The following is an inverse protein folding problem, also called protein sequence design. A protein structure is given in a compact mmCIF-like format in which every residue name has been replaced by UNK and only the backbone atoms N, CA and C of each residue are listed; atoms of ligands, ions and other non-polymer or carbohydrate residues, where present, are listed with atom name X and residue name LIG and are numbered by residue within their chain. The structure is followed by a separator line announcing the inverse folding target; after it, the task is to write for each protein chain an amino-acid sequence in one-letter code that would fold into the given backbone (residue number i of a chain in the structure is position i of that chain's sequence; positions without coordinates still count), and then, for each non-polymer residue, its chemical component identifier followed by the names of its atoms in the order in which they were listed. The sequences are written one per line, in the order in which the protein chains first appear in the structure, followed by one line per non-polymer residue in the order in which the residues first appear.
data_IF_145264768319
#
_entry.id   IF_145264768319
#
_cell.length_a   1.000
_cell.length_b   1.000
_cell.length_c   1.000
_cell.angle_alpha   90.00
_cell.angle_beta   90.00
_cell.angle_gamma   90.00
#
_symmetry.space_group_name_H-M   'P 1'
#
loop_
_entity.id
_entity.type
_entity.pdbx_description
1 polymer ?
#
# COMPACT_ATOMS: atom_id res chain seq x y z
N UNK A 1 -21.98 -9.55 -11.13
CA UNK A 1 -22.08 -8.67 -10.20
C UNK A 1 -21.25 -8.50 -8.82
N UNK A 2 -20.43 -7.05 -8.91
CA UNK A 2 -19.42 -6.77 -8.03
C UNK A 2 -19.51 -7.71 -6.73
N UNK A 3 -19.00 -8.23 -5.84
CA UNK A 3 -18.82 -8.89 -4.35
C UNK A 3 -17.82 -8.50 -3.61
N UNK A 4 -16.85 -7.83 -4.43
CA UNK A 4 -15.72 -7.28 -3.16
C UNK A 4 -14.96 -6.42 -4.00
N UNK A 5 -15.15 -4.94 -3.38
CA UNK A 5 -14.40 -3.83 -3.35
C UNK A 5 -13.09 -3.76 -2.62
N UNK A 6 -11.82 -3.31 -3.74
CA UNK A 6 -10.82 -3.31 -3.18
C UNK A 6 -10.28 -2.02 -3.03
N UNK A 7 -9.82 -1.37 -1.84
CA UNK A 7 -9.49 0.06 -2.35
C UNK A 7 -8.44 0.63 -1.94
N UNK A 8 -7.67 1.38 -2.50
CA UNK A 8 -6.04 1.96 -2.22
C UNK A 8 -6.94 3.07 -1.08
N UNK A 9 -5.99 3.61 -0.69
CA UNK A 9 -6.04 4.69 0.67
C UNK A 9 -5.71 6.11 0.15
N UNK A 10 -4.51 6.28 -0.09
CA UNK A 10 -3.66 7.35 -0.55
C UNK A 10 -4.02 8.09 -1.86
N UNK A 11 -4.57 8.76 -2.32
CA UNK A 11 -5.05 9.53 -3.57
C UNK A 11 -6.03 8.56 -4.03
N UNK A 12 -6.60 7.74 -3.63
CA UNK A 12 -7.57 7.00 -3.90
C UNK A 12 -9.22 7.11 -3.47
N UNK A 13 -8.97 6.85 -2.00
CA UNK A 13 -10.46 6.59 -1.63
C UNK A 13 -10.11 7.89 -0.54
N UNK A 14 -9.40 8.39 -0.12
CA UNK A 14 -8.58 9.54 0.68
C UNK A 14 -8.44 10.93 -0.02
N UNK A 15 -9.28 11.82 -0.12
CA UNK A 15 -8.84 13.35 -0.56
C UNK A 15 -7.39 13.48 -0.49
N UNK A 16 -6.67 14.59 -0.92
CA UNK A 16 -5.23 15.22 -1.71
C UNK A 16 -4.81 15.79 0.48
N UNK A 17 -6.14 15.87 0.71
CA UNK A 17 -5.50 16.54 2.42
C UNK A 17 -5.91 15.32 3.33
N UNK A 18 -5.86 13.97 2.55
CA UNK A 18 -5.98 12.45 3.88
C UNK A 18 -6.96 12.28 4.41
N UNK A 19 -8.21 13.24 4.00
CA UNK A 19 -9.85 12.51 4.41
C UNK A 19 -10.17 11.75 3.46
N UNK A 20 -11.60 10.80 4.45
CA UNK A 20 -12.37 10.35 4.09
C UNK A 20 -13.76 11.05 3.11
N UNK A 21 -14.28 11.33 2.23
CA UNK A 21 -14.91 12.33 1.88
C UNK A 21 -16.30 11.95 1.99
N UNK A 22 -17.19 12.16 2.65
CA UNK A 22 -18.57 12.30 3.28
C UNK A 22 -19.52 11.25 1.77
N UNK A 23 -19.26 11.68 0.47
CA UNK A 23 -19.72 11.20 -0.54
C UNK A 23 -19.24 9.09 -0.77
N UNK A 24 -17.49 9.55 -0.75
CA UNK A 24 -17.04 7.60 -0.70
C UNK A 24 -17.75 7.14 0.65
N UNK A 25 -17.98 7.82 1.88
CA UNK A 25 -18.24 7.26 3.14
C UNK A 25 -19.65 6.61 2.88
N UNK A 26 -20.07 7.25 2.60
CA UNK A 26 -21.60 6.99 2.10
C UNK A 26 -21.98 5.74 0.93
N UNK A 27 -21.01 6.03 -0.14
CA UNK A 27 -20.71 4.83 -1.16
C UNK A 27 -20.58 3.64 -1.06
N UNK A 28 -19.64 3.54 0.20
CA UNK A 28 -19.20 2.27 0.75
C UNK A 28 -20.36 1.46 1.58
N UNK A 29 -20.71 2.51 2.55
CA UNK A 29 -21.54 2.47 3.69
C UNK A 29 -22.62 1.51 2.31
N UNK A 30 -23.62 2.15 1.55
CA UNK A 30 -24.52 1.82 0.39
C UNK A 30 -24.06 0.14 -0.60
N UNK A 31 -22.77 0.31 -0.49
CA UNK A 31 -22.40 -1.33 -1.19
C UNK A 31 -22.32 -2.32 -0.34
N UNK A 32 -21.96 -1.65 1.18
CA UNK A 32 -21.82 -2.85 2.64
C UNK A 32 -23.56 -3.06 2.32
N UNK A 33 -24.08 -2.15 2.58
CA UNK A 33 -25.66 -2.93 2.85
C UNK A 33 -26.46 -3.61 1.94
N UNK A 34 -25.47 -3.88 0.39
CA UNK A 34 -25.86 -4.62 -0.50
C UNK A 34 -25.35 -5.65 -0.27
N UNK A 35 -24.66 -6.42 0.53
CA UNK A 35 -23.93 -6.93 0.86
C UNK A 35 -22.02 -7.64 0.06
N UNK A 36 -22.32 -6.44 -0.25
CA UNK A 36 -20.57 -6.14 -0.99
C UNK A 36 -19.77 -6.31 0.09
N UNK A 37 -18.05 -7.01 -0.12
CA UNK A 37 -17.90 -6.62 0.62
C UNK A 37 -16.46 -5.60 0.94
N UNK A 38 -15.88 -4.86 1.82
CA UNK A 38 -15.11 -4.17 1.33
C UNK A 38 -14.07 -4.04 1.91
N UNK A 39 -12.40 -4.13 1.24
CA UNK A 39 -11.15 -4.12 2.00
C UNK A 39 -10.04 -2.83 1.86
N UNK A 40 -10.04 -2.66 2.47
CA UNK A 40 -8.16 -1.61 2.26
C UNK A 40 -7.50 -2.51 1.66
N UNK A 41 -6.67 -1.96 0.63
CA UNK A 41 -5.33 -2.37 0.14
C UNK A 41 -4.35 -1.72 0.14
N UNK A 42 -3.32 -0.84 0.95
CA UNK A 42 -2.30 -0.10 1.45
C UNK A 42 -1.26 -0.22 1.54
N UNK A 43 -0.29 0.82 1.34
CA UNK A 43 1.10 0.44 1.59
C UNK A 43 1.59 1.05 2.75
N UNK A 44 0.66 1.72 3.36
CA UNK A 44 0.47 1.87 4.74
C UNK A 44 0.58 0.94 6.06
N UNK A 45 1.69 0.62 6.80
CA UNK A 45 1.47 -0.12 7.90
C UNK A 45 0.02 -0.54 8.80
N UNK A 46 -0.78 -1.49 9.20
CA UNK A 46 -1.80 -1.23 9.94
C UNK A 46 -2.03 -0.44 10.96
N UNK A 47 -0.90 -0.11 11.96
CA UNK A 47 -1.12 0.87 13.27
C UNK A 47 -1.13 2.46 12.09
N UNK A 48 -0.59 2.26 11.43
CA UNK A 48 -0.98 3.64 10.48
C UNK A 48 -1.85 4.06 9.52
N UNK A 49 -2.93 3.39 9.32
CA UNK A 49 -4.23 3.58 8.58
C UNK A 49 -4.86 4.49 9.44
N UNK A 50 -5.73 5.27 8.86
CA UNK A 50 -6.56 6.04 9.24
C UNK A 50 -7.78 5.71 9.63
N UNK A 51 -8.12 6.11 11.28
CA UNK A 51 -9.33 5.93 11.85
C UNK A 51 -10.69 6.33 11.24
N UNK A 52 -10.73 7.05 10.65
CA UNK A 52 -11.64 7.15 9.71
C UNK A 52 -12.71 6.31 9.12
N UNK A 53 -11.32 5.85 8.58
CA UNK A 53 -11.63 4.82 7.49
C UNK A 53 -12.27 3.24 8.17
N UNK A 54 -10.91 2.82 9.02
CA UNK A 54 -11.39 1.63 9.73
C UNK A 54 -12.36 1.76 10.77
N UNK A 55 -13.17 2.68 10.63
CA UNK A 55 -14.44 3.12 11.67
C UNK A 55 -16.27 2.72 10.53
N UNK A 56 -15.28 3.23 9.15
CA UNK A 56 -16.73 2.70 8.40
C UNK A 56 -17.22 1.19 8.62
N UNK A 57 -18.49 1.65 9.15
CA UNK A 57 -19.12 -0.02 9.79
C UNK A 57 -19.42 -0.89 8.43
N UNK A 58 -18.61 -2.09 8.52
CA UNK A 58 -18.81 -3.47 7.55
C UNK A 58 -16.95 -3.56 6.60
N UNK A 59 -16.54 -2.63 6.89
CA UNK A 59 -14.85 -2.66 6.10
C UNK A 59 -14.64 -3.88 7.92
N UNK A 60 -14.26 -5.03 7.00
CA UNK A 60 -13.64 -6.02 7.70
C UNK A 60 -11.78 -6.39 7.78
N UNK A 61 -11.52 -6.01 6.65
CA UNK A 61 -9.87 -6.36 6.41
C UNK A 61 -9.15 -5.41 5.73
N UNK A 62 -8.13 -5.48 6.25
CA UNK A 62 -7.33 -4.74 5.41
C UNK A 62 -5.57 -5.70 5.04
N UNK A 63 -5.44 -5.16 3.91
CA UNK A 63 -4.33 -5.43 3.40
C UNK A 63 -3.36 -4.38 3.41
N UNK A 64 -2.02 -4.54 3.96
CA UNK A 64 -1.26 -3.71 4.79
C UNK A 64 0.26 -3.94 4.27
N UNK A 65 0.92 -2.53 4.05
CA UNK A 65 2.63 -2.63 3.39
C UNK A 65 2.93 -3.51 2.19
N UNK A 66 1.44 -3.06 0.97
CA UNK A 66 1.78 -3.33 0.27
C UNK A 66 1.58 -5.14 -0.61
N UNK A 67 0.72 -5.44 0.54
CA UNK A 67 0.31 -6.59 0.40
C UNK A 67 1.14 -7.63 0.75
N UNK A 68 1.91 -7.64 1.82
CA UNK A 68 3.06 -8.69 2.79
C UNK A 68 1.98 -8.94 4.38
N UNK A 69 1.19 -7.92 4.86
CA UNK A 69 0.05 -9.11 5.73
C UNK A 69 -1.42 -8.17 5.29
N UNK A 70 -2.37 -9.04 5.44
CA UNK A 70 -3.64 -8.90 5.63
C UNK A 70 -4.32 -9.02 7.28
N UNK A 71 -4.93 -8.18 7.54
CA UNK A 71 -5.67 -8.29 8.99
C UNK A 71 -6.78 -8.20 9.06
N UNK A 72 -7.23 -8.25 10.11
CA UNK A 72 -9.00 -8.68 10.26
C UNK A 72 -8.96 -7.41 11.06
N UNK A 73 -9.76 -6.57 10.61
CA UNK A 73 -10.16 -5.20 11.60
C UNK A 73 -10.34 -5.55 13.13
N UNK A 74 -11.74 -6.24 12.96
CA UNK A 74 -12.12 -6.33 14.38
C UNK A 74 -11.39 -6.72 15.64
N UNK A 75 -10.34 -7.37 15.57
CA UNK A 75 -9.14 -8.02 16.48
C UNK A 75 -7.86 -7.50 16.26
N UNK A 76 -7.53 -7.12 15.49
CA UNK A 76 -6.84 -6.58 14.82
C UNK A 76 -5.26 -7.96 14.43
N UNK A 77 -6.00 -8.27 14.09
CA UNK A 77 -5.15 -9.68 13.92
C UNK A 77 -4.81 -10.05 12.51
N UNK A 78 -3.26 -10.46 12.45
CA UNK A 78 -3.09 -10.60 11.05
C UNK A 78 -3.44 -12.14 10.86
N UNK A 79 -3.87 -12.23 9.58
CA UNK A 79 -4.56 -12.96 9.33
C UNK A 79 -3.44 -14.28 8.02
N UNK A 80 -2.68 -13.08 7.32
CA UNK A 80 -1.81 -13.57 6.55
C UNK A 80 -0.93 -12.69 6.34
N UNK A 81 0.61 -12.95 6.13
CA UNK A 81 1.59 -12.73 6.39
C UNK A 81 2.90 -13.11 5.48
N UNK A 82 3.71 -12.34 4.83
CA UNK A 82 4.49 -12.35 3.57
C UNK A 82 6.05 -12.04 4.16
N UNK A 83 6.33 -12.54 4.72
CA UNK A 83 7.57 -11.93 5.79
C UNK A 83 8.77 -12.05 4.98
N UNK A 84 9.76 -11.22 4.79
CA UNK A 84 11.02 -11.27 4.00
C UNK A 84 12.06 -12.16 4.51
N UNK A 85 12.52 -12.70 3.58
CA UNK A 85 13.37 -13.49 3.79
C UNK A 85 14.55 -12.90 4.33
N UNK A 86 15.31 -13.42 5.86
CA UNK A 86 16.81 -12.91 6.30
C UNK A 86 17.67 -12.69 5.00
N UNK A 87 18.01 -13.57 3.90
CA UNK A 87 19.07 -13.42 3.29
C UNK A 87 18.47 -12.24 2.55
N UNK A 88 17.35 -12.20 1.94
CA UNK A 88 17.28 -10.88 0.75
C UNK A 88 16.99 -9.36 1.67
N UNK A 89 17.08 -9.35 2.96
CA UNK A 89 17.06 -8.41 4.35
C UNK A 89 18.68 -7.77 4.06
N UNK A 90 19.82 -9.02 4.12
CA UNK A 90 20.94 -8.95 4.16
C UNK A 90 21.31 -8.49 2.73
N UNK A 91 20.97 -9.06 1.58
CA UNK A 91 21.28 -8.59 0.25
C UNK A 91 20.79 -7.00 0.11
N UNK A 92 19.63 -6.42 0.27
CA UNK A 92 19.12 -4.79 0.09
C UNK A 92 20.52 -4.35 1.52
N UNK A 93 20.47 -4.17 2.52
CA UNK A 93 21.18 -3.88 3.13
C UNK A 93 22.73 -3.54 2.72
N UNK A 94 23.46 -4.90 1.86
CA UNK A 94 24.48 -4.60 1.35
C UNK A 94 24.65 -4.29 0.27
N UNK A 95 23.79 -4.18 -0.63
CA UNK A 95 23.74 -3.09 -2.37
C UNK A 95 23.29 -1.88 -1.82
N UNK A 96 22.78 -1.40 -0.64
CA UNK A 96 22.54 -0.03 -0.57
C UNK A 96 23.46 0.70 0.27
N UNK A 97 24.31 -0.17 0.85
CA UNK A 97 25.33 0.24 2.21
C UNK A 97 26.24 1.65 1.46
N UNK A 98 26.52 1.41 0.04
CA UNK A 98 27.20 2.40 -0.84
C UNK A 98 26.86 3.58 -1.03
N UNK A 99 25.36 3.84 -0.75
CA UNK A 99 24.40 5.14 -1.05
C UNK A 99 24.34 5.85 -0.23
N UNK A 100 24.28 7.28 -0.37
CA UNK A 100 22.99 8.17 0.54
C UNK A 100 21.58 7.65 0.69
N UNK A 101 21.67 6.78 1.23
CA UNK A 101 20.20 6.33 1.32
C UNK A 101 20.21 6.00 2.94
N UNK A 102 18.64 6.21 3.35
CA UNK A 102 18.11 5.60 4.74
C UNK A 102 16.43 4.45 4.58
N UNK A 103 16.23 4.03 5.82
CA UNK A 103 15.41 3.30 5.67
C UNK A 103 14.29 3.37 6.51
N UNK A 104 13.34 2.57 6.11
CA UNK A 104 12.07 2.35 6.93
C UNK A 104 11.59 0.39 6.72
N UNK A 105 11.59 -0.05 8.04
CA UNK A 105 11.07 -1.39 8.39
C UNK A 105 9.37 -1.12 9.15
N UNK A 106 9.22 -2.47 8.32
CA UNK A 106 7.49 -2.98 8.79
C UNK A 106 7.59 -4.15 9.66
N UNK A 107 7.19 -4.33 10.66
CA UNK A 107 7.28 -5.37 11.10
C UNK A 107 5.65 -5.56 11.76
N UNK A 108 5.06 -6.35 11.78
CA UNK A 108 3.64 -6.91 12.50
C UNK A 108 2.79 -5.18 12.98
N UNK A 109 2.55 -4.43 11.71
CA UNK A 109 1.66 -3.53 11.83
C UNK A 109 2.26 -2.17 12.01
N UNK A 110 3.11 -2.20 12.25
CA UNK A 110 3.92 -0.80 13.05
C UNK A 110 5.24 -0.79 11.89
N UNK A 111 4.81 0.88 11.93
CA UNK A 111 6.60 1.21 10.92
C UNK A 111 7.65 1.87 11.64
N UNK A 112 8.79 1.60 11.17
CA UNK A 112 9.98 2.57 12.15
C UNK A 112 10.38 2.88 11.12
N UNK A 113 11.43 4.16 11.57
CA UNK A 113 12.70 4.36 10.56
C UNK A 113 13.82 5.30 11.37
N UNK A 114 14.61 5.53 10.54
CA UNK A 114 15.78 5.93 10.72
C UNK A 114 14.88 8.02 11.62
N UNK A 115 16.47 8.11 12.63
CA UNK A 115 15.96 9.43 13.07
C UNK A 115 16.51 10.27 12.38
N UNK A 116 17.02 10.29 11.59
CA UNK A 116 17.31 11.41 10.48
C UNK A 116 16.42 12.25 9.92
N UNK A 117 15.32 10.46 9.28
CA UNK A 117 14.48 10.66 7.88
C UNK A 117 13.42 11.43 9.02
N UNK A 118 12.65 10.99 10.13
CA UNK A 118 12.09 11.96 11.08
C UNK A 118 11.98 12.85 11.16
N UNK A 119 13.13 13.32 11.53
CA UNK A 119 13.83 14.97 11.81
C UNK A 119 13.08 15.69 10.64
N UNK A 120 14.11 15.11 9.17
CA UNK A 120 14.26 15.99 8.03
C UNK A 120 13.98 14.91 7.04
N UNK A 121 12.57 15.00 6.68
CA UNK A 121 11.64 13.49 6.02
C UNK A 121 12.20 14.50 4.30
N UNK A 122 12.19 15.79 4.37
CA UNK A 122 12.75 16.97 2.66
C UNK A 122 13.62 16.08 2.23
N UNK A 123 15.06 16.10 3.15
CA UNK A 123 16.08 16.16 2.82
C UNK A 123 16.36 14.34 1.81
N UNK A 124 15.29 13.25 2.17
CA UNK A 124 15.07 12.38 1.44
C UNK A 124 14.09 12.31 0.17
N UNK A 125 13.79 13.52 -0.20
CA UNK A 125 12.69 13.82 -1.13
C UNK A 125 11.04 13.53 -0.91
N UNK A 126 10.64 13.84 0.80
CA UNK A 126 9.10 13.66 1.09
C UNK A 126 8.96 14.95 0.82
N UNK A 127 7.66 15.20 0.50
CA UNK A 127 7.02 16.54 0.33
C UNK A 127 6.95 17.17 1.94
N UNK A 128 6.69 18.33 1.96
CA UNK A 128 6.32 19.21 2.77
C UNK A 128 4.98 18.49 3.56
N UNK A 129 4.46 18.48 2.64
CA UNK A 129 2.93 17.80 3.42
C UNK A 129 2.68 16.14 4.43
N UNK A 130 3.85 15.51 3.30
CA UNK A 130 4.45 14.20 4.18
C UNK A 130 5.12 14.54 5.40
N UNK A 131 5.53 15.68 5.63
CA UNK A 131 6.43 15.73 7.15
C UNK A 131 5.44 15.62 8.07
N UNK A 132 4.31 15.86 8.54
CA UNK A 132 3.55 15.40 10.07
C UNK A 132 3.31 13.87 9.66
N UNK A 133 2.46 13.42 8.86
CA UNK A 133 2.55 12.34 8.32
C UNK A 133 3.97 10.81 8.84
N UNK A 134 4.62 11.35 8.43
CA UNK A 134 6.55 10.54 8.83
C UNK A 134 6.58 10.71 9.89
N UNK A 135 6.23 11.70 10.62
CA UNK A 135 6.71 12.17 12.10
C UNK A 135 5.75 11.38 12.86
N UNK A 136 4.12 11.69 12.61
CA UNK A 136 3.27 10.57 13.60
C UNK A 136 2.79 9.40 13.55
N UNK A 137 3.59 9.00 12.19
CA UNK A 137 3.27 7.47 12.18
C UNK A 137 4.49 6.63 12.32
N UNK A 138 5.41 7.19 12.14
CA UNK A 138 6.86 6.51 12.55
C UNK A 138 7.51 6.43 13.34
N UNK A 139 7.89 5.09 13.76
CA UNK A 139 8.50 4.63 15.07
C UNK A 139 10.04 4.90 15.05
N UNK A 140 10.31 6.11 15.69
CA UNK A 140 12.04 6.35 16.06
C UNK A 140 12.75 5.31 16.04
N UNK A 141 14.21 4.63 14.99
CA UNK A 141 15.26 4.25 15.90
C UNK A 141 16.45 5.27 15.42
N UNK A 142 17.16 5.22 16.30
CA UNK A 142 18.43 6.01 16.56
C UNK A 142 19.44 4.90 15.25
N UNK A 143 19.56 4.02 15.36
CA UNK A 143 20.19 3.02 14.77
C UNK A 143 18.95 1.92 13.84
N UNK A 144 18.91 2.35 12.73
CA UNK A 144 17.34 1.70 12.06
C UNK A 144 18.22 0.47 11.73
N UNK A 145 19.67 0.53 11.23
CA UNK A 145 20.31 -0.67 10.75
C UNK A 145 20.19 -2.00 11.41
N UNK A 146 21.00 -1.30 13.18
CA UNK A 146 21.08 -2.62 13.59
C UNK A 146 19.66 -3.16 14.06
N UNK A 147 18.82 -1.87 14.10
CA UNK A 147 17.27 -2.72 14.43
C UNK A 147 16.45 -3.46 13.36
N UNK A 148 17.32 -3.46 12.19
CA UNK A 148 17.07 -4.01 10.91
C UNK A 148 17.28 -5.26 10.87
N UNK A 149 18.51 -5.72 11.56
CA UNK A 149 19.65 -7.00 11.43
C UNK A 149 19.25 -7.91 12.87
N UNK A 150 18.13 -6.85 13.68
CA UNK A 150 18.00 -7.68 14.91
C UNK A 150 16.40 -8.31 14.58
N UNK A 151 15.72 -7.58 13.75
CA UNK A 151 14.55 -8.41 13.30
C UNK A 151 14.78 -9.01 12.28
N UNK A 152 15.40 -9.26 11.18
CA UNK A 152 15.67 -9.31 9.67
C UNK A 152 14.82 -10.22 9.44
N UNK A 153 14.18 -11.56 10.25
CA UNK A 153 13.41 -12.75 10.26
C UNK A 153 11.78 -12.24 10.35
N UNK A 154 11.59 -11.10 10.61
CA UNK A 154 10.07 -10.54 11.16
C UNK A 154 9.24 -9.42 10.21
N UNK A 155 10.19 -8.90 9.41
CA UNK A 155 10.17 -8.42 8.15
C UNK A 155 8.76 -8.09 7.70
N UNK A 156 8.27 -7.29 7.53
CA UNK A 156 6.69 -7.37 6.54
C UNK A 156 7.39 -6.95 4.99
N UNK A 157 7.47 -5.70 5.02
CA UNK A 157 8.58 -5.22 4.34
C UNK A 157 9.56 -3.99 4.99
N UNK A 158 10.44 -3.77 3.66
CA UNK A 158 11.49 -2.49 4.24
C UNK A 158 11.49 -1.67 3.01
N UNK A 159 11.56 -0.13 3.18
CA UNK A 159 11.86 0.68 2.11
C UNK A 159 12.77 1.51 2.05
N UNK A 160 13.88 1.57 0.97
CA UNK A 160 14.91 2.25 1.21
C UNK A 160 14.52 3.99 0.26
N UNK A 161 14.92 4.93 1.29
CA UNK A 161 14.40 6.19 1.02
C UNK A 161 15.69 6.91 0.49
N UNK A 162 15.28 7.60 -0.33
CA UNK A 162 16.43 8.82 -0.93
C UNK A 162 15.63 9.44 -2.53
N UNK A 163 16.30 10.77 -2.27
CA UNK A 163 15.60 11.53 -3.48
C UNK A 163 16.49 12.04 -4.63
N UNK A 164 16.70 10.48 -5.54
CA UNK A 164 17.45 10.81 -6.80
C UNK A 164 16.68 9.62 -7.46
N UNK A 165 16.47 10.13 -8.52
CA UNK A 165 15.56 8.84 -9.66
C UNK A 165 16.45 8.31 -9.96
N UNK A 166 17.58 8.62 -10.63
CA UNK A 166 18.94 8.11 -11.13
C UNK A 166 19.42 6.83 -10.42
N UNK A 167 19.31 7.13 -8.66
CA UNK A 167 20.36 6.33 -7.94
C UNK A 167 18.90 5.22 -7.71
N UNK A 168 18.04 5.30 -7.65
CA UNK A 168 16.58 4.66 -7.65
C UNK A 168 16.51 3.70 -8.27
N UNK A 169 16.43 4.52 -9.50
CA UNK A 169 16.69 2.96 -10.58
C UNK A 169 17.98 2.04 -10.46
N UNK A 170 19.11 2.91 -10.47
CA UNK A 170 20.25 1.85 -10.33
C UNK A 170 20.22 0.77 -9.18
N UNK A 171 19.65 0.98 -8.39
CA UNK A 171 19.95 0.77 -6.91
C UNK A 171 18.45 -0.79 -7.06
N UNK A 172 17.21 -0.44 -7.50
CA UNK A 172 16.23 -1.16 -8.30
C UNK A 172 17.08 -2.47 -8.75
N UNK A 173 17.60 -2.02 -9.89
CA UNK A 173 18.42 -2.80 -10.97
C UNK A 173 19.53 -3.97 -10.05
N UNK A 174 20.14 -3.25 -9.46
CA UNK A 174 21.08 -4.14 -8.62
C UNK A 174 20.28 -5.16 -7.91
N UNK A 175 19.38 -4.62 -7.21
CA UNK A 175 18.62 -5.41 -6.42
C UNK A 175 17.80 -6.83 -7.25
N UNK A 176 17.11 -6.88 -7.85
CA UNK A 176 16.84 -7.37 -8.94
C UNK A 176 18.14 -8.47 -9.35
N UNK A 177 18.96 -8.15 -9.42
CA UNK A 177 20.02 -8.90 -10.33
C UNK A 177 20.73 -9.67 -9.01
N UNK A 178 21.04 -9.18 -7.94
CA UNK A 178 20.99 -9.81 -6.82
C UNK A 178 20.08 -11.07 -6.12
N UNK A 179 18.75 -10.90 -6.02
CA UNK A 179 17.86 -11.16 -5.43
C UNK A 179 16.59 -11.59 -6.22
N UNK A 180 16.00 -12.25 -6.30
CA UNK A 180 14.79 -13.14 -6.79
C UNK A 180 13.46 -13.23 -6.15
N UNK A 181 13.89 -13.25 -4.59
CA UNK A 181 13.18 -13.54 -3.63
C UNK A 181 12.29 -12.01 -3.18
N UNK A 182 12.55 -10.84 -4.07
CA UNK A 182 11.86 -9.85 -3.97
C UNK A 182 10.97 -9.32 -4.62
N UNK A 183 9.70 -8.69 -4.04
CA UNK A 183 9.17 -7.93 -5.17
C UNK A 183 9.59 -6.14 -4.53
N UNK A 184 9.48 -5.09 -5.87
CA UNK A 184 9.62 -3.83 -5.45
C UNK A 184 8.76 -3.84 -6.26
N UNK A 185 8.57 -1.90 -5.32
CA UNK A 185 6.57 -1.12 -6.23
C UNK A 185 7.53 0.08 -5.27
N UNK A 186 6.49 1.06 -5.88
CA UNK A 186 6.80 2.66 -5.33
C UNK A 186 5.34 3.63 -5.42
N UNK A 187 5.05 3.65 -4.62
CA UNK A 187 3.52 4.13 -4.25
C UNK A 187 4.04 6.21 -4.17
N UNK A 188 5.52 6.51 -4.06
CA UNK A 188 5.67 8.10 -3.72
C UNK A 188 7.23 7.90 -4.15
N UNK A 189 7.87 8.69 -5.01
CA UNK A 189 8.78 9.25 -5.43
C UNK A 189 10.12 8.92 -5.16
N UNK A 190 10.63 9.07 -3.82
CA UNK A 190 11.39 9.13 -2.53
C UNK A 190 11.29 7.44 -2.51
N UNK A 191 10.63 6.26 -2.24
CA UNK A 191 10.48 5.34 -2.27
C UNK A 191 10.89 4.39 -2.89
N UNK A 192 11.54 3.08 -2.67
CA UNK A 192 11.84 1.62 -3.22
C UNK A 192 11.19 1.00 -2.36
N UNK A 193 9.98 0.38 -2.15
CA UNK A 193 9.60 -0.42 -1.18
C UNK A 193 9.35 -1.99 -1.69
N UNK A 194 10.28 -2.54 -0.78
CA UNK A 194 10.70 -3.76 -0.94
C UNK A 194 9.98 -4.83 0.64
N UNK A 195 9.18 -5.91 -0.85
CA UNK A 195 8.51 -6.97 0.04
C UNK A 195 9.15 -8.14 -0.77
N UNK A 196 8.17 -9.35 0.22
CA UNK A 196 8.61 -10.84 -0.20
C UNK A 196 7.79 -10.93 -1.64
N UNK A 197 8.82 -11.80 -2.67
CA UNK A 197 8.31 -12.13 -4.04
C UNK A 197 6.63 -11.73 -4.54
N UNK A 198 5.99 -13.28 -2.93
CA UNK A 198 4.70 -13.51 -2.87
C UNK A 198 4.39 -12.51 -2.69
N UNK A 199 3.88 -11.31 -2.16
CA UNK A 199 3.74 -9.99 -1.48
C UNK A 199 2.90 -9.66 -2.33
N UNK A 200 2.34 -8.28 -2.77
CA UNK A 200 1.79 -7.20 -3.66
C UNK A 200 0.60 -7.29 -3.21
N UNK A 201 -0.12 -6.19 -3.53
CA UNK A 201 -2.19 -5.49 -3.09
C UNK A 201 -2.58 -6.66 -3.68
N UNK A 202 -2.38 -7.82 -5.04
CA UNK A 202 -3.32 -8.20 -5.74
C UNK A 202 -3.09 -9.68 -4.94
N UNK A 203 -2.19 -10.38 -4.37
CA UNK A 203 -1.91 -11.21 -3.57
C UNK A 203 -2.74 -11.27 -2.09
N UNK A 204 -2.45 -10.22 -1.69
CA UNK A 204 -3.56 -9.79 -0.47
C UNK A 204 -5.26 -10.03 -0.34
N UNK A 205 -5.82 -9.11 -1.98
CA UNK A 205 -7.36 -9.62 -2.57
C UNK A 205 -7.24 -10.89 -3.00
N UNK A 206 -6.55 -11.50 -3.59
CA UNK A 206 -6.64 -12.62 -3.68
C UNK A 206 -6.50 -13.63 -2.67
N UNK A 207 -5.86 -13.03 -1.88
CA UNK A 207 -6.01 -14.25 -0.16
C UNK A 207 -7.79 -14.08 0.33
N UNK A 208 -7.84 -12.95 0.48
CA UNK A 208 -9.36 -12.34 0.79
C UNK A 208 -10.57 -12.76 -0.08
N UNK A 209 -10.58 -13.06 -1.17
CA UNK A 209 -11.26 -13.52 -2.18
C UNK A 209 -11.63 -14.61 -2.27
N UNK A 210 -10.03 -15.69 -1.91
CA UNK A 210 -10.02 -17.26 -1.71
C UNK A 210 -11.07 -17.22 -0.32
N UNK A 211 -10.64 -16.69 0.80
CA UNK A 211 -10.87 -16.89 2.17
C UNK A 211 -13.45 -16.74 2.19
N UNK A 212 -13.52 -15.80 1.05
CA UNK A 212 -14.63 -15.27 1.18
C UNK A 212 -15.67 -15.86 -0.16
N UNK A 213 -14.93 -16.99 -1.02
CA UNK A 213 -15.61 -17.60 -1.83
C UNK A 213 -16.21 -17.05 -2.79
N UNK A 214 -15.03 -15.48 -3.25
CA UNK A 214 -15.33 -14.81 -4.27
C UNK A 214 -14.52 -14.98 -5.46
N UNK A 215 -15.48 -15.17 -6.61
CA UNK A 215 -14.68 -15.25 -8.05
C UNK A 215 -14.16 -14.09 -8.61
N UNK A 216 -12.60 -14.13 -9.32
CA UNK A 216 -11.88 -13.06 -9.58
C UNK A 216 -13.23 -12.21 -10.60
N UNK A 217 -13.47 -12.65 -11.04
CA UNK A 217 -14.49 -11.81 -11.89
C UNK A 217 -15.55 -10.81 -11.30
N UNK A 218 -15.69 -11.19 -9.76
CA UNK A 218 -16.96 -10.36 -8.81
C UNK A 218 -16.42 -9.03 -7.98
N UNK A 219 -15.19 -9.23 -8.45
CA UNK A 219 -13.88 -8.17 -8.02
C UNK A 219 -13.90 -6.86 -8.38
N UNK A 220 -14.50 -5.94 -7.88
CA UNK A 220 -13.66 -4.01 -8.18
C UNK A 220 -12.46 -4.04 -7.29
N UNK A 221 -11.20 -3.30 -8.12
CA UNK A 221 -10.17 -2.67 -7.32
C UNK A 221 -9.66 -1.21 -7.82
N UNK A 222 -9.67 -0.35 -6.91
CA UNK A 222 -9.51 1.28 -7.08
C UNK A 222 -7.87 1.44 -6.47
N UNK A 223 -7.25 2.01 -7.82
CA UNK A 223 -5.94 2.63 -7.55
C UNK A 223 -5.26 3.84 -8.22
N UNK A 224 -4.44 4.11 -7.97
CA UNK A 224 -3.73 5.54 -8.34
C UNK A 224 -2.36 5.34 -8.96
N UNK A 225 -1.91 4.78 -8.39
CA UNK A 225 -0.11 4.50 -8.69
C UNK A 225 0.25 3.07 -9.00
N UNK A 226 1.85 3.00 -9.33
CA UNK A 226 2.51 1.92 -9.83
C UNK A 226 2.16 0.66 -8.62
N UNK A 227 2.02 1.25 -7.26
CA UNK A 227 1.35 -0.13 -5.96
C UNK A 227 0.10 -1.08 -6.54
N UNK A 228 -0.51 -0.28 -7.27
CA UNK A 228 -1.76 -0.87 -7.52
C UNK A 228 -2.11 -1.03 -9.04
N UNK A 229 -0.94 -1.69 -9.62
CA UNK A 229 -1.15 -2.40 -10.97
C UNK A 229 -1.45 -3.68 -11.12
N UNK A 230 -0.65 -4.17 -9.80
CA UNK A 230 -1.11 -6.25 -10.24
C UNK A 230 -2.34 -6.30 -9.35
N UNK A 231 -2.88 -5.62 -8.57
CA UNK A 231 -4.12 -5.52 -8.33
C UNK A 231 -5.16 -5.17 -9.13
N UNK A 232 -4.78 -3.88 -9.73
CA UNK A 232 -6.38 -3.35 -11.25
C UNK A 232 -6.26 -4.68 -11.65
N UNK A 233 -5.04 -5.09 -12.51
CA UNK A 233 -5.07 -6.59 -13.59
C UNK A 233 -5.55 -7.32 -13.29
N UNK A 234 -5.90 -7.50 -11.94
CA UNK A 234 -6.02 -8.73 -11.48
C UNK A 234 -7.61 -9.03 -11.31
N UNK A 235 -8.23 -7.56 -11.07
CA UNK A 235 -9.50 -7.90 -10.71
C UNK A 235 -10.68 -8.06 -11.86
N UNK A 236 -11.61 -8.28 -11.56
CA UNK A 236 -12.45 -8.44 -12.54
C UNK A 236 -13.47 -6.75 -13.44
N UNK A 237 -13.38 -5.92 -13.08
CA UNK A 237 -12.96 -4.45 -12.40
C UNK A 237 -12.11 -3.58 -11.94
N UNK A 238 -10.98 -3.35 -13.26
CA UNK A 238 -10.02 -2.40 -12.58
C UNK A 238 -10.21 -1.14 -12.64
N UNK A 239 -10.08 -0.24 -11.74
CA UNK A 239 -10.65 1.20 -11.64
C UNK A 239 -9.34 2.39 -11.55
N UNK A 240 -9.24 2.80 -12.57
CA UNK A 240 -8.17 4.10 -12.54
C UNK A 240 -8.41 5.58 -11.65
N UNK A 241 -8.43 6.02 -10.91
CA UNK A 241 -8.66 7.01 -10.24
C UNK A 241 -8.26 8.04 -11.61
N UNK A 242 -8.66 9.09 -11.62
CA UNK A 242 -8.99 10.47 -12.21
C UNK A 242 -7.47 11.42 -12.28
N UNK A 243 -6.86 11.15 -11.04
CA UNK A 243 -5.38 11.68 -10.97
C UNK A 243 -4.34 10.26 -11.20
N UNK A 244 -5.00 9.25 -11.30
CA UNK A 244 -3.72 8.12 -11.86
C UNK A 244 -2.69 8.35 -12.46
N UNK A 245 -1.74 7.56 -12.62
CA UNK A 245 -0.89 7.54 -13.49
C UNK A 245 -0.97 7.28 -14.69
N UNK A 246 -0.51 7.72 -16.03
CA UNK A 246 -1.29 7.72 -17.51
C UNK A 246 -1.06 6.06 -17.94
N UNK A 247 -0.16 5.69 -17.20
CA UNK A 247 -0.11 4.04 -17.29
C UNK A 247 -1.31 3.12 -16.68
N UNK A 248 -1.21 3.84 -15.31
CA UNK A 248 -2.56 2.75 -14.84
C UNK A 248 -3.76 3.08 -15.48
N UNK A 249 -3.97 4.00 -15.94
CA UNK A 249 -5.14 4.96 -16.32
C UNK A 249 -5.13 3.84 -18.01
N UNK A 250 -4.39 3.70 -18.47
CA UNK A 250 -4.09 2.56 -19.71
C UNK A 250 -4.43 1.23 -19.59
N UNK A 251 -4.20 0.86 -18.77
CA UNK A 251 -4.52 -0.87 -18.63
C UNK A 251 -5.51 -1.03 -17.43
N UNK A 252 -6.14 -0.46 -16.98
CA UNK A 252 -7.30 -0.12 -15.97
C UNK A 252 -8.46 -0.70 -16.88
N UNK A 253 -9.45 -1.15 -16.50
CA UNK A 253 -11.06 -1.08 -17.25
C UNK A 253 -11.56 0.05 -17.44
N UNK A 254 -11.66 0.61 -16.64
CA UNK A 254 -12.35 2.03 -16.31
C UNK A 254 -11.65 3.12 -15.88
N UNK A 255 -11.74 4.21 -16.09
CA UNK A 255 -11.51 5.47 -15.28
C UNK A 255 -12.23 6.53 -14.52
N UNK A 256 -12.30 6.34 -13.93
CA UNK A 256 -13.29 7.49 -12.53
C UNK A 256 -13.08 8.96 -12.79
N UNK A 257 -13.88 9.40 -11.54
CA UNK A 257 -13.28 11.23 -11.35
C UNK A 257 -11.91 10.81 -10.55
N UNK A 258 -11.17 12.23 -10.11
CA UNK A 258 -10.04 12.07 -9.59
C UNK A 258 -10.46 11.61 -7.68
N UNK A 259 -9.69 11.45 -6.83
CA UNK A 259 -10.15 11.42 -5.46
C UNK A 259 -10.31 12.72 -4.70
N UNK A 260 -10.24 13.85 -5.20
CA UNK A 260 -10.67 15.14 -4.75
C UNK A 260 -12.08 15.54 -5.40
N UNK A 261 -12.03 14.85 -6.23
CA UNK A 261 -14.06 15.12 -7.24
C UNK A 261 -15.09 12.96 -6.81
N UNK A 262 -14.69 13.05 -5.68
CA UNK A 262 -15.24 11.59 -5.31
C UNK A 262 -15.00 10.14 -5.96
N UNK A 263 -14.13 9.89 -6.96
CA UNK A 263 -14.18 9.30 -7.70
C UNK A 263 -14.90 7.77 -7.34
N UNK A 264 -14.47 7.31 -6.20
CA UNK A 264 -14.77 6.24 -5.29
C UNK A 264 -16.06 5.75 -5.29
N UNK A 265 -16.91 6.96 -5.29
CA UNK A 265 -18.31 6.90 -4.80
C UNK A 265 -18.92 7.28 -6.56
N UNK A 266 -18.23 7.82 -7.52
CA UNK A 266 -19.31 7.94 -8.76
C UNK A 266 -18.90 6.20 -8.89
N UNK A 267 -17.96 5.90 -9.21
CA UNK A 267 -17.55 4.61 -9.73
C UNK A 267 -19.04 3.29 -9.32
N UNK A 268 -18.60 3.27 -7.43
CA UNK A 268 -19.31 2.47 -7.00
C UNK A 268 -21.13 2.58 -7.60
N UNK A 269 -21.02 4.03 -7.50
CA UNK A 269 -22.61 4.18 -8.33
C UNK A 269 -23.37 4.00 -9.48
N UNK A 270 -22.43 4.66 -10.31
CA UNK A 270 -22.87 4.45 -11.65
C UNK A 270 -22.08 3.63 -12.59
N UNK A 271 -20.76 2.95 -12.16
CA UNK A 271 -20.36 1.52 -12.51
C UNK A 271 -20.95 0.24 -12.30
N UNK A 272 -20.58 0.02 -10.97
CA UNK A 272 -20.53 -1.37 -10.34
C UNK A 272 -21.84 -1.74 -10.21
N UNK A 273 -22.52 -0.91 -9.61
CA UNK A 273 -23.79 -1.18 -8.65
C UNK A 273 -25.19 -0.97 -9.11
N UNK A 274 -24.85 -0.97 -10.57
CA UNK A 274 -26.44 -0.15 -11.22
C UNK A 274 -26.77 -1.54 -11.91
#
# INVERSE_FOLDING_TARGET
MVKLIALDLDRTTLTSDGHLSEANKRALSGAIKRGVHVCIASGRAFDTLPEEVLYVQGIEYAITSNGASVYRIADRKCIKSYILKPQSVDNVLSVCKQYPVTYEAFIRGCAYAAKEYIDNPVKYGATENAIQYVRSTRILKEDIIQFINEHRSELDCMDVVLDDDILKRKIIDELYESDKDIYITSSVKQLIEISYKDAGKRSGVQYLAGLLGIDRKDIAAFGDADNDIDMILFAGYGVAMGNATEHLKSIADYVTKSNDEDGVAYAIENILLN
#
